data_IF_406880773820
#
_entry.id   IF_406880773820
#
_cell.length_a   1.000
_cell.length_b   1.000
_cell.length_c   1.000
_cell.angle_alpha   90.00
_cell.angle_beta   90.00
_cell.angle_gamma   90.00
#
_symmetry.space_group_name_H-M   'P 1'
#
loop_
_entity.id
_entity.type
_entity.pdbx_description
1 polymer ?
#
# COMPACT_ATOMS: atom_id res chain seq x y z
N UNK A 1 -23.40 34.14 -8.23
CA UNK A 1 -24.49 34.20 -6.74
C UNK A 1 -25.44 33.10 -7.39
N UNK A 2 -25.57 32.18 -6.75
CA UNK A 2 -25.20 31.26 -5.60
C UNK A 2 -24.64 30.04 -5.83
N UNK A 3 -23.34 29.39 -5.34
CA UNK A 3 -23.24 28.79 -3.58
C UNK A 3 -24.10 27.51 -3.44
N UNK A 4 -23.32 26.37 -3.58
CA UNK A 4 -23.75 25.10 -2.88
C UNK A 4 -22.58 24.76 -2.22
N UNK A 5 -21.42 25.23 -1.62
CA UNK A 5 -20.31 24.99 -0.52
C UNK A 5 -20.70 23.93 0.14
N UNK A 6 -20.86 22.67 0.46
CA UNK A 6 -20.83 21.82 1.77
C UNK A 6 -19.21 22.08 2.00
N UNK A 7 -19.22 22.27 3.53
CA UNK A 7 -18.29 22.29 4.12
C UNK A 7 -17.30 21.39 4.42
N UNK A 8 -16.02 20.97 3.67
CA UNK A 8 -15.08 20.23 3.53
C UNK A 8 -14.75 20.12 5.02
N UNK A 9 -14.73 20.91 5.75
CA UNK A 9 -14.82 21.02 7.19
C UNK A 9 -15.59 19.91 8.32
N UNK A 10 -16.40 19.71 7.68
CA UNK A 10 -17.53 18.94 8.45
C UNK A 10 -16.70 17.18 8.42
N UNK A 11 -16.20 16.62 7.11
CA UNK A 11 -15.70 15.37 6.86
C UNK A 11 -14.39 14.68 8.58
N UNK A 12 -13.67 16.28 8.53
CA UNK A 12 -12.62 16.27 9.12
C UNK A 12 -12.48 15.98 10.40
N UNK A 13 -14.06 16.83 10.71
CA UNK A 13 -14.56 16.35 12.26
C UNK A 13 -15.25 15.42 12.90
N UNK A 14 -15.75 14.92 11.78
CA UNK A 14 -15.96 13.31 11.41
C UNK A 14 -15.42 12.21 11.60
N UNK A 15 -14.61 12.43 10.80
CA UNK A 15 -13.24 11.17 11.51
C UNK A 15 -12.26 11.32 12.69
N UNK A 16 -12.35 12.64 13.20
CA UNK A 16 -11.32 12.78 14.61
C UNK A 16 -12.52 12.74 15.54
N UNK A 17 -13.81 12.48 15.28
CA UNK A 17 -14.89 12.57 16.23
C UNK A 17 -15.52 11.10 16.51
N UNK A 18 -15.01 10.15 15.59
CA UNK A 18 -15.32 8.70 15.36
C UNK A 18 -14.31 7.82 16.58
N UNK A 19 -13.18 8.11 17.22
CA UNK A 19 -13.28 8.23 18.42
C UNK A 19 -14.06 8.19 19.70
N UNK A 20 -15.08 7.12 19.16
CA UNK A 20 -16.26 7.51 20.57
C UNK A 20 -15.75 7.25 21.89
N UNK A 21 -16.41 8.21 22.22
CA UNK A 21 -16.27 8.43 24.01
C UNK A 21 -16.79 7.02 25.21
N UNK A 22 -15.51 6.40 25.97
CA UNK A 22 -15.82 5.60 27.04
C UNK A 22 -15.13 6.94 28.05
N UNK A 23 -15.30 8.23 28.42
CA UNK A 23 -14.38 8.43 29.11
C UNK A 23 -15.57 9.71 28.88
N UNK A 24 -16.28 9.98 29.66
CA UNK A 24 -17.69 10.85 30.19
C UNK A 24 -18.26 10.10 31.37
N UNK A 25 -17.07 10.08 32.92
CA UNK A 25 -17.42 10.82 33.67
C UNK A 25 -16.52 12.10 34.26
N UNK A 26 -17.12 12.75 34.96
CA UNK A 26 -16.32 13.86 35.95
C UNK A 26 -15.19 14.70 35.30
N UNK A 27 -15.54 15.97 34.70
CA UNK A 27 -15.06 17.09 35.22
C UNK A 27 -13.50 17.25 35.10
N UNK A 28 -12.57 17.93 34.49
CA UNK A 28 -12.07 19.14 34.28
C UNK A 28 -11.65 19.46 33.34
N UNK A 29 -11.83 20.79 32.89
CA UNK A 29 -11.09 21.69 31.89
C UNK A 29 -9.90 21.33 31.26
N UNK A 30 -9.59 20.81 30.69
CA UNK A 30 -7.88 21.21 30.15
C UNK A 30 -8.37 20.43 28.65
N UNK A 31 -8.38 20.50 27.60
CA UNK A 31 -8.37 20.64 26.48
C UNK A 31 -6.81 20.89 26.24
N UNK A 32 -6.24 20.27 26.43
CA UNK A 32 -4.54 20.08 26.54
C UNK A 32 -4.33 19.73 25.28
N UNK A 33 -3.93 20.81 24.62
CA UNK A 33 -3.70 20.63 22.38
C UNK A 33 -2.67 19.02 22.96
N UNK A 34 -3.13 18.42 22.23
CA UNK A 34 -2.75 16.79 22.05
C UNK A 34 -1.39 17.17 20.97
N UNK A 35 -0.30 17.79 21.03
CA UNK A 35 0.68 17.87 20.33
C UNK A 35 1.60 16.86 20.59
N UNK A 36 1.19 16.16 19.72
CA UNK A 36 2.28 14.73 19.08
C UNK A 36 3.18 15.39 19.02
N UNK A 37 4.51 14.57 19.84
CA UNK A 37 5.91 14.81 20.07
C UNK A 37 6.57 14.60 18.69
N UNK A 38 5.79 15.12 17.41
CA UNK A 38 6.47 15.22 15.83
C UNK A 38 8.09 16.02 15.71
N UNK A 39 8.92 14.99 16.03
CA UNK A 39 10.39 15.60 15.54
C UNK A 39 10.56 15.92 14.39
N UNK A 40 11.53 16.89 13.99
CA UNK A 40 12.19 17.32 12.68
C UNK A 40 10.69 18.13 11.50
N UNK A 41 11.72 18.60 10.80
CA UNK A 41 11.19 19.54 10.14
C UNK A 41 11.73 18.99 8.80
N UNK A 42 10.90 19.03 7.24
CA UNK A 42 11.19 19.06 6.02
C UNK A 42 12.41 20.01 5.98
N UNK A 43 13.90 19.51 5.42
CA UNK A 43 15.05 20.19 5.41
C UNK A 43 15.26 20.61 3.56
N UNK A 44 15.44 21.76 3.68
CA UNK A 44 15.97 22.34 1.92
C UNK A 44 16.98 21.63 1.84
N UNK A 45 16.96 20.92 0.60
CA UNK A 45 18.04 20.13 -0.48
C UNK A 45 18.13 18.99 -0.02
N UNK A 46 16.68 18.67 0.53
CA UNK A 46 16.90 16.85 1.22
C UNK A 46 15.49 16.18 -0.15
N UNK A 47 15.82 15.18 -0.42
CA UNK A 47 14.80 13.82 -0.77
C UNK A 47 14.24 13.38 0.27
N UNK A 48 13.09 13.16 0.48
CA UNK A 48 12.36 11.79 1.79
C UNK A 48 11.67 11.18 0.58
N UNK A 49 11.67 9.91 0.68
CA UNK A 49 11.47 8.36 -0.08
C UNK A 49 10.46 7.95 0.99
N UNK A 50 9.33 8.58 1.00
CA UNK A 50 7.93 8.66 2.01
C UNK A 50 7.32 7.19 1.57
N UNK A 51 7.00 6.15 2.06
CA UNK A 51 5.70 5.32 2.12
C UNK A 51 4.32 5.97 2.64
N UNK A 52 3.26 5.78 1.12
CA UNK A 52 1.91 6.45 1.61
C UNK A 52 0.75 5.34 2.00
N UNK A 53 1.54 4.17 2.44
CA UNK A 53 0.29 3.14 2.87
C UNK A 53 -0.28 2.56 1.83
N UNK A 54 -1.30 1.80 1.87
CA UNK A 54 -1.89 0.77 0.58
C UNK A 54 -3.36 1.53 0.18
N UNK A 55 -3.69 3.10 0.87
CA UNK A 55 -4.59 3.44 -0.04
C UNK A 55 -5.47 4.64 1.24
N UNK A 56 -5.45 3.46 2.34
CA UNK A 56 -6.22 4.51 3.29
C UNK A 56 -5.45 5.26 4.41
N UNK A 57 -5.97 6.75 4.33
CA UNK A 57 -4.72 7.85 5.01
C UNK A 57 -5.03 7.93 6.28
N UNK A 58 -5.67 6.97 6.81
CA UNK A 58 -5.37 6.32 8.45
C UNK A 58 -4.47 5.63 8.87
N UNK A 59 -3.52 4.80 7.51
CA UNK A 59 -2.47 4.36 7.66
C UNK A 59 -1.47 4.80 7.02
N UNK A 60 -1.49 6.08 7.13
CA UNK A 60 0.14 6.46 7.05
C UNK A 60 0.72 6.75 8.15
N UNK A 61 2.16 6.60 8.30
CA UNK A 61 2.73 6.94 9.49
C UNK A 61 2.79 8.71 9.94
N UNK A 62 3.03 8.72 11.09
CA UNK A 62 3.01 10.31 11.90
C UNK A 62 4.04 10.67 11.14
N UNK A 63 5.21 10.80 10.67
CA UNK A 63 6.32 10.62 10.15
C UNK A 63 5.99 11.11 8.68
N UNK A 64 5.16 10.44 7.95
CA UNK A 64 4.94 10.44 6.71
C UNK A 64 3.95 11.69 6.47
N UNK A 65 2.82 11.73 7.66
CA UNK A 65 1.84 12.42 7.20
C UNK A 65 2.09 14.30 7.82
N UNK A 66 3.30 14.37 8.41
CA UNK A 66 4.34 15.55 8.31
C UNK A 66 5.30 15.76 7.46
N UNK A 67 5.81 15.53 6.63
CA UNK A 67 6.25 15.62 5.81
C UNK A 67 5.57 15.87 4.52
N UNK A 68 4.64 15.73 4.16
CA UNK A 68 3.76 15.54 3.51
C UNK A 68 3.21 16.68 3.50
N UNK A 69 2.63 17.42 4.75
CA UNK A 69 2.46 18.72 5.15
C UNK A 69 3.12 19.70 5.33
N UNK A 70 4.25 19.40 4.87
CA UNK A 70 5.33 20.37 5.00
C UNK A 70 6.70 20.44 3.96
N UNK A 71 6.50 19.72 3.15
CA UNK A 71 7.52 19.69 1.97
C UNK A 71 7.22 20.73 0.69
N UNK A 72 7.70 21.18 0.23
CA UNK A 72 7.92 22.32 -0.81
C UNK A 72 7.56 21.78 -2.31
N UNK A 73 7.79 19.91 -2.14
CA UNK A 73 7.45 19.57 -3.95
C UNK A 73 6.83 18.41 -3.41
N UNK A 74 5.89 17.81 -3.72
CA UNK A 74 5.90 16.33 -3.71
C UNK A 74 5.35 15.46 -5.23
N UNK A 75 6.87 14.46 -5.49
CA UNK A 75 6.59 13.65 -6.71
C UNK A 75 5.94 12.55 -5.91
N UNK A 76 4.59 12.00 -6.92
CA UNK A 76 4.33 10.96 -6.40
C UNK A 76 3.64 9.88 -7.86
N UNK A 77 2.97 9.13 -7.63
CA UNK A 77 2.57 7.69 -8.31
C UNK A 77 1.46 7.47 -8.58
N UNK A 78 1.01 6.55 -9.10
CA UNK A 78 -0.61 6.35 -9.36
C UNK A 78 -1.19 5.51 -8.12
N UNK A 79 -0.53 4.67 -7.49
CA UNK A 79 -0.70 4.23 -6.51
C UNK A 79 -1.09 4.88 -5.10
N UNK A 80 -0.75 6.09 -5.31
CA UNK A 80 -1.15 7.07 -4.07
C UNK A 80 -2.85 7.13 -3.67
N UNK A 81 -3.30 7.33 -2.97
CA UNK A 81 -5.07 7.66 -3.10
C UNK A 81 -5.25 9.23 -2.73
N UNK A 82 -6.58 9.11 -3.83
CA UNK A 82 -6.85 10.90 -3.08
C UNK A 82 -6.92 11.45 -1.90
N UNK A 83 -7.42 10.35 -1.18
CA UNK A 83 -7.05 10.91 0.15
C UNK A 83 -6.19 11.12 0.84
N UNK A 84 -4.79 10.57 0.35
CA UNK A 84 -3.76 11.11 1.29
C UNK A 84 -3.14 12.53 0.03
N UNK A 85 -3.56 12.10 -1.18
CA UNK A 85 -2.97 13.32 -1.95
C UNK A 85 -3.50 14.50 -1.23
N UNK A 86 -4.84 14.65 -0.86
CA UNK A 86 -5.33 15.69 0.01
C UNK A 86 -4.93 16.40 1.01
N UNK A 87 -4.02 15.53 1.57
CA UNK A 87 -3.00 15.89 2.74
C UNK A 87 -1.97 17.30 2.58
N UNK A 88 -1.39 17.20 1.54
CA UNK A 88 -0.95 17.96 0.52
C UNK A 88 -1.18 19.60 0.74
N UNK A 89 -0.22 20.56 1.58
CA UNK A 89 -1.15 22.17 0.88
C UNK A 89 -1.07 22.26 -0.30
N UNK A 90 -1.70 23.47 -0.56
CA UNK A 90 -2.22 23.68 -2.11
C UNK A 90 -1.01 24.82 -2.53
N UNK A 91 -0.16 25.00 -1.39
CA UNK A 91 1.17 25.86 -1.40
C UNK A 91 2.34 25.25 -2.08
N UNK A 92 1.97 23.84 -1.65
CA UNK A 92 3.29 22.47 -2.26
C UNK A 92 3.38 21.75 -3.50
N UNK A 93 4.31 22.53 -4.70
CA UNK A 93 4.49 22.01 -5.84
C UNK A 93 3.90 20.32 -5.79
N UNK A 94 2.92 19.98 -6.83
CA UNK A 94 2.66 18.50 -7.12
C UNK A 94 3.05 17.79 -8.15
N UNK A 95 3.99 16.74 -8.23
CA UNK A 95 4.49 16.35 -9.74
C UNK A 95 4.20 14.64 -10.09
N UNK A 96 2.93 14.51 -10.62
CA UNK A 96 2.24 13.09 -11.11
C UNK A 96 3.29 12.38 -12.12
N UNK A 97 4.26 11.51 -11.58
CA UNK A 97 4.93 10.35 -12.24
C UNK A 97 4.50 9.23 -12.88
N UNK A 98 3.20 9.12 -12.20
CA UNK A 98 2.55 7.43 -12.84
C UNK A 98 2.57 7.24 -13.88
N UNK A 99 2.28 5.88 -14.86
CA UNK A 99 1.86 5.34 -15.98
C UNK A 99 -0.01 5.73 -15.92
N UNK A 100 0.18 6.50 -16.75
CA UNK A 100 -1.51 6.98 -17.44
C UNK A 100 -1.85 5.95 -18.48
N UNK A 101 -2.84 5.50 -18.89
CA UNK A 101 -3.33 4.93 -19.83
C UNK A 101 -3.28 5.61 -20.75
N UNK A 102 -2.45 5.45 -21.77
CA UNK A 102 -2.14 5.63 -23.13
C UNK A 102 -0.92 6.88 -23.23
N UNK A 103 -0.12 7.37 -22.03
CA UNK A 103 0.80 8.11 -21.99
C UNK A 103 2.30 6.91 -21.95
N UNK A 104 3.04 7.56 -22.52
CA UNK A 104 4.24 7.00 -22.21
C UNK A 104 5.04 7.10 -20.86
N UNK A 105 5.15 5.71 -20.02
CA UNK A 105 6.05 6.23 -18.30
C UNK A 105 7.25 7.21 -18.12
N UNK A 106 7.25 8.34 -17.29
CA UNK A 106 8.21 8.60 -17.37
C UNK A 106 9.59 7.65 -16.94
N UNK A 107 10.16 7.30 -17.66
CA UNK A 107 11.61 6.57 -17.39
C UNK A 107 12.03 6.75 -15.85
N UNK A 108 12.75 5.89 -15.19
CA UNK A 108 13.15 6.12 -13.96
C UNK A 108 14.38 6.79 -13.52
N UNK A 109 15.00 7.24 -14.62
CA UNK A 109 16.00 8.19 -14.61
C UNK A 109 15.51 9.31 -14.95
N UNK A 110 14.33 9.52 -15.73
CA UNK A 110 14.08 10.79 -15.25
C UNK A 110 13.10 11.39 -14.29
N UNK A 111 12.35 10.78 -13.03
CA UNK A 111 12.38 10.92 -11.65
C UNK A 111 13.02 11.31 -11.30
N UNK A 112 14.01 10.27 -11.43
CA UNK A 112 15.57 10.58 -10.54
C UNK A 112 16.07 11.99 -10.78
N UNK A 113 16.00 12.78 -12.02
CA UNK A 113 16.80 13.89 -12.65
C UNK A 113 15.50 15.50 -11.86
N UNK A 114 14.75 14.84 -11.87
CA UNK A 114 13.36 15.54 -11.94
C UNK A 114 13.89 15.77 -10.01
N UNK A 115 13.59 14.99 -9.14
CA UNK A 115 13.96 15.00 -7.31
C UNK A 115 15.09 15.95 -7.48
N UNK A 116 16.62 15.76 -8.45
CA UNK A 116 17.83 16.24 -7.82
C UNK A 116 17.45 17.59 -8.46
N UNK A 117 16.62 18.15 -9.73
CA UNK A 117 16.37 19.80 -10.27
C UNK A 117 15.79 20.53 -9.39
N UNK A 118 14.76 19.72 -8.18
CA UNK A 118 13.92 20.17 -7.22
C UNK A 118 14.75 20.52 -6.30
N UNK A 119 15.62 19.42 -5.61
CA UNK A 119 16.65 19.80 -4.46
C UNK A 119 17.74 20.79 -4.83
N UNK A 120 17.93 20.95 -6.57
CA UNK A 120 19.04 22.15 -6.54
C UNK A 120 18.47 23.43 -7.01
N UNK A 121 16.81 23.83 -7.13
CA UNK A 121 16.10 24.58 -6.41
C UNK A 121 16.16 25.01 -4.96
N UNK A 122 16.46 24.35 -4.18
CA UNK A 122 16.68 24.67 -3.14
C UNK A 122 15.65 24.09 -1.90
N UNK A 123 14.64 23.01 -2.59
CA UNK A 123 13.29 23.00 -2.19
C UNK A 123 13.60 21.37 -1.14
N UNK A 124 12.88 21.51 -0.34
CA UNK A 124 12.45 19.69 0.29
C UNK A 124 11.46 18.99 -0.42
N UNK A 125 12.03 17.91 -0.84
CA UNK A 125 11.17 17.35 -1.96
C UNK A 125 10.78 15.90 -1.29
N UNK A 126 9.72 15.74 -1.66
CA UNK A 126 9.03 13.94 -0.92
C UNK A 126 8.58 13.56 -2.04
N UNK A 127 9.09 12.35 -2.15
CA UNK A 127 8.90 11.38 -3.47
C UNK A 127 7.92 10.30 -2.54
N UNK A 128 6.47 10.38 -2.78
CA UNK A 128 5.72 9.52 -2.09
C UNK A 128 5.31 8.40 -3.10
N UNK A 129 5.33 7.14 -2.58
CA UNK A 129 5.78 6.02 -2.90
C UNK A 129 4.01 5.02 -2.66
N UNK A 130 3.17 4.43 -3.25
CA UNK A 130 2.45 3.49 -3.10
C UNK A 130 2.99 2.72 -2.35
N UNK A 131 1.83 1.82 -0.83
CA UNK A 131 2.82 0.84 -0.20
C UNK A 131 3.88 1.30 0.91
N UNK A 132 5.03 0.61 0.66
CA UNK A 132 6.37 0.62 1.65
C UNK A 132 7.41 1.05 0.42
N UNK A 133 8.35 2.03 0.92
CA UNK A 133 9.45 2.00 -0.84
C UNK A 133 10.23 0.80 -0.80
N UNK A 134 10.53 -0.24 -0.19
CA UNK A 134 11.11 -0.79 0.62
C UNK A 134 10.71 -2.26 -0.53
N UNK A 135 9.31 -2.17 -0.54
CA UNK A 135 8.81 -3.44 -1.66
C UNK A 135 8.18 -3.40 -2.74
N UNK A 136 9.26 -3.98 -3.64
CA UNK A 136 8.93 -3.65 -5.13
C UNK A 136 8.62 -2.60 -5.59
N UNK A 137 9.38 -1.35 -5.10
CA UNK A 137 8.72 -0.19 -5.79
C UNK A 137 10.10 0.87 -6.27
N UNK A 138 11.12 -0.27 -6.35
CA UNK A 138 12.47 0.55 -7.09
C UNK A 138 13.41 1.60 -6.52
N UNK A 139 13.44 1.67 -5.27
CA UNK A 139 13.92 2.38 -4.50
C UNK A 139 15.49 2.68 -4.87
N UNK A 140 15.99 1.08 -4.99
CA UNK A 140 17.35 1.42 -5.29
C UNK A 140 17.95 2.33 -6.48
N UNK A 141 17.11 2.45 -7.45
CA UNK A 141 16.88 3.02 -8.40
C UNK A 141 16.98 4.94 -8.23
N UNK A 142 16.07 5.08 -7.33
CA UNK A 142 15.93 6.12 -7.02
C UNK A 142 16.86 6.67 -5.66
N UNK A 143 17.38 6.32 -4.77
CA UNK A 143 18.75 5.98 -4.21
C UNK A 143 20.13 6.38 -5.27
N UNK A 144 20.07 5.91 -5.91
CA UNK A 144 21.50 5.65 -6.96
C UNK A 144 21.87 7.09 -7.79
N UNK A 145 20.38 7.48 -8.34
CA UNK A 145 20.54 8.81 -8.73
C UNK A 145 20.29 10.17 -7.50
N UNK A 146 20.11 9.75 -6.69
CA UNK A 146 20.56 10.66 -5.73
C UNK A 146 21.83 10.72 -4.94
N UNK A 147 22.30 9.29 -5.13
CA UNK A 147 23.80 9.29 -4.71
C UNK A 147 24.48 9.64 -5.89
N UNK A 148 24.56 9.86 -7.08
CA UNK A 148 25.46 10.08 -8.21
C UNK A 148 24.92 11.53 -8.25
N UNK A 149 24.02 12.20 -7.86
CA UNK A 149 23.99 13.78 -7.33
C UNK A 149 24.79 14.54 -6.17
N UNK A 150 24.82 13.77 -5.17
CA UNK A 150 25.49 14.15 -3.65
C UNK A 150 23.79 14.68 -3.26
N UNK A 151 22.81 14.55 -3.60
CA UNK A 151 21.99 14.86 -2.73
C UNK A 151 21.71 14.05 -1.81
N UNK A 152 21.30 14.47 -0.23
CA UNK A 152 21.00 13.60 0.76
C UNK A 152 19.22 13.20 0.86
N UNK A 153 19.16 12.10 1.28
CA UNK A 153 18.28 11.13 1.36
C UNK A 153 17.52 10.71 2.36
N UNK A 154 16.48 10.51 2.55
CA UNK A 154 16.15 9.96 4.18
C UNK A 154 15.14 9.13 3.75
N UNK A 155 14.63 8.17 4.05
CA UNK A 155 13.80 6.93 3.95
C UNK A 155 12.64 6.99 4.72
N UNK A 156 11.41 7.12 4.70
CA UNK A 156 9.89 6.72 5.84
C UNK A 156 9.13 5.92 5.23
N UNK A 157 9.39 4.32 5.80
CA UNK A 157 8.68 3.33 6.00
C UNK A 157 6.97 3.71 5.66
N UNK A 158 6.62 2.91 5.34
CA UNK A 158 4.68 2.78 4.95
C UNK A 158 4.42 1.18 5.74
N UNK A 159 2.81 1.34 5.19
CA UNK A 159 2.55 -0.34 5.79
C UNK A 159 2.20 -0.78 4.21
N UNK A 160 2.97 -1.69 3.60
CA UNK A 160 2.99 -2.46 2.40
C UNK A 160 1.35 -3.10 2.04
N UNK A 161 1.10 -3.38 1.19
CA UNK A 161 0.49 -3.82 1.01
C UNK A 161 -0.30 -5.42 1.70
N UNK A 162 0.86 -6.18 1.77
CA UNK A 162 0.87 -7.51 2.04
C UNK A 162 -0.25 -7.29 3.67
N UNK A 163 0.92 -6.45 4.53
CA UNK A 163 0.38 -6.08 5.95
C UNK A 163 -0.93 -5.39 5.67
N UNK A 164 -1.34 -4.55 5.00
CA UNK A 164 -2.85 -4.16 4.67
C UNK A 164 -3.84 -5.09 4.48
N UNK A 165 -3.88 -5.86 3.60
CA UNK A 165 -4.55 -7.07 2.66
C UNK A 165 -4.81 -8.14 3.96
N UNK A 166 -3.61 -8.36 4.81
CA UNK A 166 -3.63 -9.26 5.87
C UNK A 166 -4.68 -8.76 6.38
N UNK A 167 -4.76 -7.74 7.41
CA UNK A 167 -5.46 -6.71 8.10
C UNK A 167 -6.76 -7.21 8.04
N UNK A 168 -7.43 -6.34 6.35
CA UNK A 168 -8.35 -6.22 5.92
C UNK A 168 -9.17 -7.60 5.80
N UNK A 169 -8.50 -8.89 5.96
CA UNK A 169 -9.09 -9.80 5.53
C UNK A 169 -8.82 -10.72 7.17
N UNK A 170 -8.48 -9.82 7.99
CA UNK A 170 -8.81 -10.75 9.14
C UNK A 170 -7.77 -11.62 9.38
N UNK A 171 -6.67 -11.95 8.50
CA UNK A 171 -5.39 -13.02 8.95
C UNK A 171 -4.40 -12.73 9.01
N UNK A 172 -3.24 -13.74 10.18
CA UNK A 172 -1.92 -12.85 10.12
C UNK A 172 -1.21 -13.74 8.46
N UNK A 173 0.07 -13.08 8.56
CA UNK A 173 1.17 -13.32 7.55
C UNK A 173 1.58 -14.40 7.94
N UNK A 174 2.01 -14.54 9.31
CA UNK A 174 3.05 -16.15 9.48
C UNK A 174 2.12 -16.53 10.81
N UNK A 175 2.12 -17.83 10.94
CA UNK A 175 1.24 -18.25 12.46
C UNK A 175 1.50 -19.49 12.58
N UNK A 176 2.45 -19.99 13.70
CA UNK A 176 3.05 -21.27 14.46
C UNK A 176 2.74 -23.06 13.78
N UNK A 177 0.84 -22.53 13.73
CA UNK A 177 0.18 -23.87 13.06
C UNK A 177 0.28 -23.98 11.88
N UNK A 178 0.71 -22.78 11.22
CA UNK A 178 0.34 -22.54 9.70
C UNK A 178 1.42 -22.22 8.55
N UNK A 179 2.07 -21.04 8.91
CA UNK A 179 3.15 -20.75 8.29
C UNK A 179 4.12 -19.96 8.94
N UNK A 180 5.37 -20.89 9.30
CA UNK A 180 6.95 -19.73 9.98
C UNK A 180 7.74 -19.28 9.27
N UNK A 181 7.33 -19.14 7.96
CA UNK A 181 8.02 -18.37 6.72
C UNK A 181 7.02 -17.45 6.39
N UNK A 182 7.80 -16.49 5.62
CA UNK A 182 6.81 -15.68 5.02
C UNK A 182 7.78 -15.04 3.62
N UNK A 183 7.34 -15.10 2.36
CA UNK A 183 7.84 -14.58 1.12
C UNK A 183 6.77 -13.78 -0.34
N UNK A 184 7.55 -12.68 -0.19
CA UNK A 184 7.13 -11.54 -0.63
C UNK A 184 8.08 -11.88 -2.06
N UNK A 185 7.38 -12.01 -3.49
CA UNK A 185 7.76 -12.29 -4.63
C UNK A 185 7.16 -11.03 -5.53
N UNK A 186 7.47 -10.88 -6.53
CA UNK A 186 6.97 -10.17 -8.00
C UNK A 186 6.31 -11.11 -8.62
N UNK A 187 5.48 -11.30 -9.48
CA UNK A 187 5.06 -12.00 -10.63
C UNK A 187 5.09 -11.50 -11.81
N UNK A 188 6.30 -9.88 -11.57
CA UNK A 188 6.41 -9.46 -12.81
C UNK A 188 7.70 -9.70 -12.69
N UNK A 189 8.49 -10.53 -13.84
CA UNK A 189 10.06 -11.16 -13.67
C UNK A 189 10.78 -9.84 -14.94
N UNK A 190 11.83 -9.46 -14.31
CA UNK A 190 13.25 -8.74 -14.90
C UNK A 190 13.59 -9.51 -15.92
N UNK A 191 13.52 -10.86 -16.11
CA UNK A 191 13.83 -11.72 -17.04
C UNK A 191 12.98 -12.07 -18.00
N UNK A 192 12.88 -11.88 -19.67
CA UNK A 192 11.51 -12.22 -20.08
C UNK A 192 11.29 -13.58 -20.47
N UNK A 193 12.14 -14.57 -20.09
CA UNK A 193 12.22 -16.32 -19.84
C UNK A 193 12.10 -16.81 -18.24
N UNK A 194 12.04 -16.37 -17.12
CA UNK A 194 11.94 -16.62 -16.39
C UNK A 194 11.30 -17.11 -15.87
N UNK A 195 11.15 -18.28 -15.67
CA UNK A 195 9.80 -18.74 -14.59
C UNK A 195 10.11 -18.90 -13.50
N UNK A 196 9.19 -18.38 -12.39
CA UNK A 196 9.31 -19.01 -10.37
C UNK A 196 9.87 -20.22 -10.65
N UNK A 197 10.81 -20.46 -9.60
CA UNK A 197 11.29 -21.80 -9.21
C UNK A 197 9.95 -22.13 -8.41
N UNK A 198 8.82 -22.67 -8.86
CA UNK A 198 7.39 -23.49 -8.53
C UNK A 198 8.38 -24.05 -7.41
N UNK A 199 9.50 -25.57 -7.56
CA UNK A 199 9.93 -26.18 -6.26
C UNK A 199 9.97 -25.65 -5.46
N UNK A 200 10.69 -24.67 -5.28
CA UNK A 200 11.45 -23.46 -3.86
C UNK A 200 10.05 -23.27 -3.62
N UNK A 201 8.97 -22.67 -4.46
CA UNK A 201 7.62 -21.76 -4.00
C UNK A 201 7.06 -22.91 -3.20
N UNK A 202 6.84 -24.24 -3.25
CA UNK A 202 5.52 -25.01 -3.10
C UNK A 202 5.76 -25.75 -1.49
N UNK A 203 6.00 -24.76 -1.08
CA UNK A 203 6.56 -25.17 0.58
C UNK A 203 5.06 -24.88 1.31
N UNK A 204 4.80 -26.35 2.24
CA UNK A 204 3.11 -25.89 3.19
C UNK A 204 3.49 -25.01 4.01
N UNK A 205 4.63 -25.00 4.90
CA UNK A 205 5.44 -24.14 6.07
C UNK A 205 5.80 -22.62 6.01
N UNK A 206 5.40 -22.38 4.91
CA UNK A 206 5.34 -20.74 4.13
C UNK A 206 3.98 -19.91 3.77
N UNK A 207 3.76 -18.83 3.93
CA UNK A 207 2.92 -18.00 2.99
C UNK A 207 3.66 -17.15 2.29
N UNK A 208 3.10 -17.36 1.05
CA UNK A 208 3.40 -16.62 -0.84
C UNK A 208 2.47 -15.27 -0.67
N UNK A 209 3.45 -14.49 -0.95
CA UNK A 209 2.78 -13.07 -1.27
C UNK A 209 3.07 -12.84 -2.20
N UNK A 210 2.11 -12.86 -3.66
CA UNK A 210 2.78 -12.16 -4.85
C UNK A 210 2.06 -10.95 -5.32
N UNK A 211 2.75 -10.04 -5.62
CA UNK A 211 2.80 -8.69 -6.06
C UNK A 211 2.73 -8.44 -7.89
N UNK A 212 1.89 -7.85 -8.36
CA UNK A 212 1.69 -7.15 -9.52
C UNK A 212 1.50 -8.90 -10.60
N UNK A 213 0.75 -9.70 -9.71
CA UNK A 213 0.42 -10.96 -10.59
C UNK A 213 -0.59 -11.43 -10.76
N UNK A 214 -1.82 -10.55 -11.03
CA UNK A 214 -3.37 -10.62 -10.91
C UNK A 214 -3.07 -11.35 -12.41
N UNK A 215 -2.81 -10.72 -13.68
CA UNK A 215 -2.43 -11.48 -14.82
C UNK A 215 -2.16 -12.93 -15.26
N UNK A 216 -1.27 -13.24 -13.73
CA UNK A 216 -0.87 -14.36 -14.02
C UNK A 216 -1.03 -15.35 -13.25
N UNK A 217 -2.88 -15.02 -12.48
CA UNK A 217 -3.42 -16.23 -11.43
C UNK A 217 -3.35 -17.52 -12.00
N UNK A 218 -3.71 -17.76 -13.14
CA UNK A 218 -3.45 -19.26 -13.63
C UNK A 218 -2.20 -19.67 -13.59
N UNK A 219 -1.01 -19.29 -14.33
CA UNK A 219 0.02 -19.88 -13.94
C UNK A 219 0.65 -19.98 -12.65
N UNK A 220 0.67 -18.93 -11.97
CA UNK A 220 0.93 -19.07 -10.28
C UNK A 220 0.01 -20.61 -9.67
N UNK A 221 -1.63 -20.93 -9.84
CA UNK A 221 -2.02 -21.93 -9.43
C UNK A 221 -1.50 -23.26 -10.08
N UNK A 222 -0.96 -22.94 -11.42
CA UNK A 222 -0.62 -24.07 -12.04
C UNK A 222 0.72 -24.67 -11.65
N UNK A 223 1.34 -23.51 -11.72
CA UNK A 223 3.03 -23.82 -11.26
C UNK A 223 2.87 -24.67 -9.93
N UNK A 224 2.50 -24.01 -8.85
CA UNK A 224 2.06 -24.72 -7.80
C UNK A 224 1.66 -25.61 -7.35
N UNK A 225 0.94 -26.34 -8.05
CA UNK A 225 0.22 -27.52 -7.97
C UNK A 225 1.17 -28.29 -8.40
N UNK A 226 1.52 -28.22 -9.93
CA UNK A 226 2.46 -29.42 -10.11
C UNK A 226 3.84 -29.40 -9.28
N UNK A 227 4.37 -28.44 -8.56
CA UNK A 227 5.56 -28.42 -7.78
C UNK A 227 4.66 -29.11 -6.81
N UNK A 228 3.84 -29.67 -6.31
CA UNK A 228 3.16 -30.55 -5.15
C UNK A 228 2.76 -30.14 -4.21
N UNK A 229 1.67 -28.54 -4.29
CA UNK A 229 0.94 -28.09 -3.48
C UNK A 229 -0.30 -28.63 -3.56
N UNK A 230 -1.14 -29.09 -3.10
CA UNK A 230 -2.43 -29.76 -2.85
C UNK A 230 -3.64 -28.94 -3.89
N UNK A 231 -4.23 -29.33 -4.53
CA UNK A 231 -5.24 -28.36 -5.46
C UNK A 231 -6.58 -27.58 -4.43
N UNK A 232 -6.49 -28.07 -2.77
CA UNK A 232 -7.55 -27.82 -2.02
C UNK A 232 -6.99 -26.60 -1.87
N UNK A 233 -5.42 -26.41 -1.60
CA UNK A 233 -4.34 -25.61 -1.25
C UNK A 233 -5.17 -24.26 -0.77
N UNK A 234 -5.16 -23.34 0.05
CA UNK A 234 -6.01 -22.17 0.15
C UNK A 234 -4.88 -20.84 -0.43
N UNK A 235 -5.86 -20.12 -1.35
CA UNK A 235 -5.48 -18.49 -1.99
C UNK A 235 -6.28 -17.83 -1.88
N UNK A 236 -6.02 -16.61 -1.58
CA UNK A 236 -6.97 -15.33 -1.72
C UNK A 236 -6.42 -14.53 -2.50
N UNK A 237 -6.99 -13.49 -3.24
CA UNK A 237 -6.53 -12.43 -3.78
C UNK A 237 -7.62 -11.14 -3.31
N UNK A 238 -6.98 -10.19 -2.76
CA UNK A 238 -7.29 -9.42 -2.52
C UNK A 238 -7.13 -8.15 -3.55
N UNK A 239 -8.30 -7.10 -4.31
CA UNK A 239 -7.69 -6.26 -4.77
C UNK A 239 -8.51 -4.77 -4.26
N UNK A 240 -7.55 -3.66 -4.63
CA UNK A 240 -7.21 -2.20 -3.63
C UNK A 240 -7.61 -2.65 -2.36
N UNK A 241 -6.28 -3.26 -1.39
CA UNK A 241 -6.84 -3.35 0.07
C UNK A 241 -5.96 -2.31 0.77
N UNK A 242 -7.23 -2.07 2.04
CA UNK A 242 -7.68 -0.80 2.37
C UNK A 242 -8.55 0.29 2.06
N UNK A 243 -8.88 -0.16 0.75
CA UNK A 243 -9.78 1.37 0.15
C UNK A 243 -11.06 1.03 0.02
N UNK A 244 -11.77 2.16 0.07
CA UNK A 244 -13.61 1.68 0.35
C UNK A 244 -13.92 0.38 -1.37
N UNK A 245 -13.35 1.04 -2.17
CA UNK A 245 -13.48 -0.30 -2.76
C UNK A 245 -12.57 -1.34 -3.40
N UNK A 246 -12.55 -1.71 -1.98
CA UNK A 246 -11.75 -3.20 -2.04
C UNK A 246 -12.74 -4.27 -2.37
N UNK A 247 -11.78 -5.57 -2.99
CA UNK A 247 -12.89 -6.77 -3.31
C UNK A 247 -11.91 -7.79 -2.79
N UNK A 248 -12.48 -8.90 -2.73
CA UNK A 248 -11.44 -10.15 -2.38
C UNK A 248 -12.60 -11.47 -2.93
N UNK A 249 -11.18 -12.58 -3.53
CA UNK A 249 -12.20 -13.74 -3.46
C UNK A 249 -11.18 -14.64 -2.57
N UNK A 250 -11.68 -15.65 -1.88
CA UNK A 250 -11.02 -16.62 -1.25
C UNK A 250 -11.43 -18.26 -1.76
N UNK A 251 -10.56 -19.19 -2.10
CA UNK A 251 -10.88 -20.29 -2.67
C UNK A 251 -9.32 -21.44 -2.25
N UNK A 252 -8.85 -22.46 -3.57
CA UNK A 252 -8.17 -22.61 -3.54
C UNK A 252 -7.38 -22.61 -4.55
N UNK A 253 -6.39 -23.21 -4.95
CA UNK A 253 -5.47 -22.97 -6.06
C UNK A 253 -6.13 -24.10 -7.54
N UNK A 254 -7.36 -25.04 -7.14
CA UNK A 254 -8.10 -25.59 -8.18
C UNK A 254 -9.12 -24.41 -8.58
N UNK A 255 -9.97 -23.35 -7.72
CA UNK A 255 -10.75 -22.98 -8.25
C UNK A 255 -10.51 -21.70 -8.29
N UNK A 256 -9.52 -21.12 -7.95
CA UNK A 256 -9.15 -19.59 -8.02
C UNK A 256 -9.32 -19.35 -9.72
N UNK A 257 -8.75 -19.68 -10.50
CA UNK A 257 -8.77 -19.18 -11.82
C UNK A 257 -10.38 -19.08 -12.13
N UNK A 258 -11.06 -19.77 -11.78
CA UNK A 258 -12.34 -20.03 -12.73
C UNK A 258 -13.18 -19.06 -11.51
N UNK A 259 -12.64 -18.68 -10.47
CA UNK A 259 -13.81 -17.67 -9.23
C UNK A 259 -12.95 -16.63 -9.97
N UNK A 260 -12.27 -16.21 -10.44
CA UNK A 260 -11.43 -14.92 -11.04
C UNK A 260 -11.82 -14.64 -12.34
N UNK A 261 -12.37 -15.58 -12.99
CA UNK A 261 -12.69 -15.30 -14.78
C UNK A 261 -14.63 -14.61 -14.38
N UNK A 262 -14.67 -15.41 -13.47
CA UNK A 262 -16.20 -15.42 -13.17
C UNK A 262 -16.31 -13.89 -12.45
N UNK A 263 -15.40 -13.64 -11.32
CA UNK A 263 -15.64 -12.52 -10.70
C UNK A 263 -14.56 -11.66 -10.85
N UNK A 264 -14.34 -10.91 -11.57
CA UNK A 264 -13.20 -10.27 -12.21
C UNK A 264 -13.02 -9.25 -11.35
N UNK A 265 -11.29 -8.64 -10.42
CA UNK A 265 -10.62 -8.24 -9.63
C UNK A 265 -10.20 -7.07 -10.48
N UNK A 266 -10.28 -5.90 -9.86
CA UNK A 266 -9.34 -4.76 -10.52
C UNK A 266 -7.88 -4.54 -9.92
N UNK A 267 -7.06 -4.02 -10.61
CA UNK A 267 -5.45 -4.02 -10.09
C UNK A 267 -5.79 -2.27 -9.64
N UNK A 268 -4.92 -2.48 -8.14
CA UNK A 268 -3.84 -2.89 -7.93
C UNK A 268 -4.15 -4.72 -6.84
N UNK A 269 -3.70 -5.87 -7.39
CA UNK A 269 -4.54 -7.00 -6.72
C UNK A 269 -3.13 -7.51 -6.29
N UNK A 270 -3.39 -8.11 -4.61
CA UNK A 270 -2.24 -8.95 -4.09
C UNK A 270 -2.76 -10.27 -3.94
N UNK A 271 -1.85 -11.49 -3.90
CA UNK A 271 -2.61 -13.09 -4.30
C UNK A 271 -1.97 -13.38 -2.90
N UNK A 272 -2.10 -13.70 -1.81
CA UNK A 272 -2.10 -14.39 -0.81
C UNK A 272 -2.06 -16.15 -1.16
N UNK A 273 -1.04 -17.04 -1.09
CA UNK A 273 -1.15 -18.21 -0.97
C UNK A 273 -0.36 -19.25 0.09
N UNK A 274 -0.99 -19.80 0.94
CA UNK A 274 -0.58 -20.21 1.74
C UNK A 274 -2.26 -21.04 3.03
N UNK A 275 -1.71 -21.68 4.12
CA UNK A 275 -2.42 -22.37 5.24
C UNK A 275 -3.50 -21.35 5.89
N UNK A 276 -2.73 -19.92 6.35
CA UNK A 276 -3.61 -19.11 7.11
C UNK A 276 -4.99 -18.25 6.11
N UNK A 277 -5.04 -18.51 4.96
CA UNK A 277 -5.97 -18.04 4.27
C UNK A 277 -7.25 -18.82 5.17
N UNK A 278 -6.56 -20.41 5.56
CA UNK A 278 -8.08 -20.53 5.87
C UNK A 278 -8.74 -20.30 7.19
N UNK A 279 -7.82 -19.03 8.02
CA UNK A 279 -8.31 -18.21 9.12
C UNK A 279 -9.60 -17.33 8.57
N UNK A 280 -9.76 -17.00 7.54
CA UNK A 280 -10.40 -15.80 7.03
C UNK A 280 -12.23 -15.97 7.34
N UNK A 281 -12.11 -17.47 7.21
CA UNK A 281 -13.87 -17.59 7.89
C UNK A 281 -14.27 -17.55 9.07
N UNK A 282 -12.98 -18.14 9.92
CA UNK A 282 -13.32 -17.82 11.20
C UNK A 282 -12.31 -17.16 11.71
N UNK A 283 -12.38 -15.64 11.48
CA UNK A 283 -11.66 -14.49 11.88
C UNK A 283 -12.54 -13.32 12.85
N UNK A 284 -12.48 -13.21 13.51
CA UNK A 284 -13.26 -12.26 14.29
C UNK A 284 -13.78 -11.17 13.80
N UNK A 285 -12.27 -10.45 13.19
CA UNK A 285 -12.13 -9.50 12.80
C UNK A 285 -12.18 -9.62 11.23
N UNK A 286 -12.68 -10.09 10.25
CA UNK A 286 -12.98 -10.09 9.10
C UNK A 286 -14.09 -9.69 8.82
N UNK A 287 -15.34 -9.86 9.83
CA UNK A 287 -16.80 -8.91 9.18
C UNK A 287 -16.41 -7.62 9.42
N UNK A 288 -15.81 -7.22 10.81
CA UNK A 288 -15.84 -5.80 10.92
C UNK A 288 -14.96 -4.83 9.79
N UNK A 289 -13.83 -5.48 9.65
CA UNK A 289 -12.71 -5.01 8.21
C UNK A 289 -13.44 -4.91 7.37
N UNK A 290 -14.60 -6.31 6.69
CA UNK A 290 -15.24 -6.31 5.61
C UNK A 290 -16.03 -5.28 5.50
N UNK A 291 -16.81 -5.16 6.27
CA UNK A 291 -17.90 -4.20 6.48
C UNK A 291 -17.21 -2.53 6.60
N UNK A 292 -16.05 -2.51 7.21
CA UNK A 292 -15.05 -1.24 6.85
C UNK A 292 -14.27 -0.60 5.81
N UNK A 293 -14.75 -1.62 4.88
CA UNK A 293 -13.68 -1.73 3.19
C UNK A 293 -14.53 -2.24 1.95
N UNK A 294 -16.02 -2.64 2.24
CA UNK A 294 -16.78 -3.00 1.28
C UNK A 294 -17.82 -2.33 1.25
N UNK A 295 -17.77 -0.80 0.14
CA UNK A 295 -18.60 -0.18 0.15
C UNK A 295 -20.31 -1.07 -0.35
N UNK A 296 -20.84 -0.73 0.84
CA UNK A 296 -21.89 -1.35 1.01
C UNK A 296 -23.12 -1.28 -0.40
N UNK A 297 -23.15 -2.37 -1.36
CA UNK A 297 -23.81 -2.30 -2.87
C UNK A 297 -25.54 -1.30 -1.96
#
# INVERSE_FOLDING_TARGET
MPALSKPLIQKWFNAFMRLSPRALLSSASHSADLRLPLRGECRAGQVYLVGAGSGDAELLTLKAARLLMQADAVVYDRLVGDDVLALIPKSSERYYVGKSRGHHSVPQNEIGALMVKLVGEGKSVVRLKGGDPAFFARMGEELDALTAAQVPAAIVPGITAASAAAACMGIPLTDRGHAQQLRFITAQLCREDGTPDWAALARKDETLVFYMGLSKVDAICHGLRQAGLPDAWPIMLVANASKPEQQSLVGSLADMPEKLAAHPLASPCLIVVGSVVQRVAASPASAENQARYVGQV
#
